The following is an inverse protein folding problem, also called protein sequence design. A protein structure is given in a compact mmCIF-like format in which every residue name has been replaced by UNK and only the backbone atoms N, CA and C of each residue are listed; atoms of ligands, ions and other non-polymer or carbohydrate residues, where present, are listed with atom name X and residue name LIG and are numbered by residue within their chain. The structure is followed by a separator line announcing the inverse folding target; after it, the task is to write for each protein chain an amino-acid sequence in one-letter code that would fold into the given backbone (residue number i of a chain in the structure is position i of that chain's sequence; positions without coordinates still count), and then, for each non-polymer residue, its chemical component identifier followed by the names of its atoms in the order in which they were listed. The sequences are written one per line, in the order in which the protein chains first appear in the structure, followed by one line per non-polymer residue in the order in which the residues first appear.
data_IF_668028746614
#
_entry.id   IF_668028746614
#
_cell.length_a   1.000
_cell.length_b   1.000
_cell.length_c   1.000
_cell.angle_alpha   90.00
_cell.angle_beta   90.00
_cell.angle_gamma   90.00
#
_symmetry.space_group_name_H-M   'P 1'
#
loop_
_entity.id
_entity.type
_entity.pdbx_description
1 polymer ?
#
# COMPACT_ATOMS: atom_id res chain seq x y z
N UNK A 1 4.11 -42.78 -57.40
CA UNK A 1 4.02 -41.37 -57.67
C UNK A 1 3.88 -40.55 -56.07
N UNK A 2 5.17 -40.05 -56.05
CA UNK A 2 5.60 -38.35 -55.76
C UNK A 2 5.15 -38.81 -53.83
N UNK A 3 6.79 -39.03 -52.96
CA UNK A 3 7.30 -38.40 -52.04
C UNK A 3 6.09 -37.94 -50.64
N UNK A 4 6.40 -38.60 -50.03
CA UNK A 4 6.77 -38.33 -48.21
C UNK A 4 7.58 -37.15 -48.18
N UNK A 5 6.83 -36.05 -47.37
CA UNK A 5 8.42 -34.92 -47.13
C UNK A 5 7.73 -35.01 -45.51
N UNK A 6 8.59 -34.54 -44.82
CA UNK A 6 8.73 -34.18 -43.47
C UNK A 6 8.65 -32.87 -43.20
N UNK A 7 8.09 -32.04 -42.62
CA UNK A 7 8.70 -31.06 -42.00
C UNK A 7 8.66 -30.68 -40.80
N UNK A 8 9.54 -30.13 -40.72
CA UNK A 8 10.14 -29.94 -38.86
C UNK A 8 9.68 -28.70 -38.33
N UNK A 9 9.36 -29.18 -37.16
CA UNK A 9 9.29 -28.17 -35.71
C UNK A 9 10.52 -27.34 -35.66
N UNK A 10 10.73 -25.74 -35.95
CA UNK A 10 11.90 -25.35 -35.57
C UNK A 10 11.01 -24.34 -34.36
N UNK A 11 10.78 -24.74 -33.00
CA UNK A 11 10.82 -23.33 -32.19
C UNK A 11 12.05 -21.85 -31.83
N UNK A 12 11.92 -21.22 -32.19
CA UNK A 12 12.85 -19.92 -31.64
C UNK A 12 12.09 -19.36 -30.87
N UNK A 13 12.74 -18.71 -29.67
CA UNK A 13 12.00 -18.08 -28.73
C UNK A 13 12.52 -16.52 -29.18
N UNK A 14 11.58 -15.73 -28.75
CA UNK A 14 12.21 -14.37 -27.57
C UNK A 14 11.38 -13.43 -28.18
N UNK A 15 10.71 -12.52 -26.99
CA UNK A 15 10.66 -11.13 -26.85
C UNK A 15 9.77 -10.40 -27.77
N UNK A 16 9.23 -9.37 -27.02
CA UNK A 16 8.29 -8.43 -27.04
C UNK A 16 6.77 -8.34 -27.16
N UNK A 17 6.44 -6.99 -26.27
CA UNK A 17 5.26 -6.27 -25.52
C UNK A 17 4.73 -5.88 -27.26
N UNK A 18 2.95 -5.66 -26.60
CA UNK A 18 2.27 -4.82 -27.06
C UNK A 18 1.38 -5.29 -27.81
N UNK A 19 -0.16 -5.39 -26.98
CA UNK A 19 -1.10 -5.33 -27.56
C UNK A 19 -1.80 -3.78 -28.13
N UNK A 20 -1.03 -3.96 -29.73
CA UNK A 20 -2.23 -3.00 -30.14
C UNK A 20 -3.73 -2.78 -30.72
N UNK A 21 -4.10 -2.24 -29.62
CA UNK A 21 -5.59 -2.49 -29.95
C UNK A 21 -5.67 -1.21 -30.70
N UNK A 22 -6.05 -1.35 -32.18
CA UNK A 22 -6.49 -0.66 -33.23
C UNK A 22 -7.88 -0.35 -33.30
N UNK A 23 -7.88 1.31 -32.85
CA UNK A 23 -9.43 1.49 -32.90
C UNK A 23 -9.28 2.49 -34.38
N UNK A 24 -10.21 1.68 -35.12
CA UNK A 24 -10.35 2.73 -36.77
C UNK A 24 -10.88 3.95 -36.37
N UNK A 25 -11.00 5.01 -36.33
CA UNK A 25 -11.41 6.48 -36.22
C UNK A 25 -12.10 6.92 -37.33
N UNK A 26 -12.72 6.43 -37.97
CA UNK A 26 -13.45 7.09 -39.10
C UNK A 26 -13.37 8.48 -39.31
N UNK A 27 -12.84 9.45 -40.19
CA UNK A 27 -12.69 11.25 -40.41
C UNK A 27 -13.99 11.75 -40.68
N UNK A 28 -14.48 12.48 -39.96
CA UNK A 28 -16.06 13.66 -40.12
C UNK A 28 -15.35 14.69 -39.56
N UNK A 29 -15.54 15.71 -40.11
CA UNK A 29 -15.42 17.47 -40.20
C UNK A 29 -15.75 17.96 -39.22
N UNK A 30 -15.08 18.88 -38.31
CA UNK A 30 -15.20 19.58 -37.23
C UNK A 30 -16.23 20.57 -37.20
N UNK A 31 -17.34 21.24 -36.35
CA UNK A 31 -17.58 22.18 -36.07
C UNK A 31 -17.14 22.18 -34.55
N UNK A 32 -16.51 23.74 -34.21
CA UNK A 32 -16.22 24.09 -33.61
C UNK A 32 -16.82 24.88 -32.78
N UNK A 33 -17.04 24.06 -31.32
CA UNK A 33 -17.87 25.09 -30.41
C UNK A 33 -16.92 24.77 -29.14
N UNK A 34 -16.06 25.98 -28.77
CA UNK A 34 -15.63 26.91 -27.53
C UNK A 34 -14.60 26.32 -27.17
N UNK A 35 -13.84 26.91 -26.67
CA UNK A 35 -13.20 25.90 -25.02
C UNK A 35 -14.57 25.74 -23.99
N UNK A 36 -14.78 24.66 -23.52
CA UNK A 36 -15.70 24.65 -22.97
C UNK A 36 -14.59 24.11 -21.99
N UNK A 37 -14.37 25.27 -20.80
CA UNK A 37 -14.04 24.90 -19.81
C UNK A 37 -14.40 24.06 -18.69
N UNK A 38 -13.52 22.84 -19.06
CA UNK A 38 -14.15 21.52 -18.03
C UNK A 38 -13.68 22.40 -16.67
N UNK A 39 -15.06 22.95 -16.23
CA UNK A 39 -14.73 23.23 -14.78
C UNK A 39 -14.79 22.24 -14.08
N UNK A 40 -13.59 21.87 -13.81
CA UNK A 40 -13.30 20.49 -13.14
C UNK A 40 -14.39 20.59 -11.41
N UNK A 41 -15.16 20.07 -11.63
CA UNK A 41 -16.11 20.11 -10.31
C UNK A 41 -15.15 19.45 -9.52
N UNK A 42 -14.57 20.12 -8.48
CA UNK A 42 -14.46 19.55 -7.56
C UNK A 42 -15.24 18.64 -6.54
N UNK A 43 -14.91 17.21 -6.84
CA UNK A 43 -15.99 16.17 -6.23
C UNK A 43 -15.96 17.02 -4.26
N UNK A 44 -16.17 17.84 -4.36
CA UNK A 44 -16.80 17.91 -2.66
C UNK A 44 -17.77 16.96 -1.84
N UNK A 45 -16.98 16.33 -1.52
CA UNK A 45 -16.83 14.96 -0.88
C UNK A 45 -17.93 15.82 0.78
N UNK A 46 -18.65 15.08 0.64
CA UNK A 46 -19.92 14.78 1.95
C UNK A 46 -18.81 14.62 2.90
N UNK A 47 -18.91 14.69 4.59
CA UNK A 47 -17.96 14.56 5.46
C UNK A 47 -18.15 12.89 5.69
N UNK A 48 -18.93 11.75 5.61
CA UNK A 48 -18.77 11.00 5.66
C UNK A 48 -18.58 10.03 4.36
N UNK A 49 -18.39 10.72 3.21
CA UNK A 49 -17.69 10.68 2.56
C UNK A 49 -16.30 10.05 2.85
N UNK A 50 -15.62 11.81 3.05
CA UNK A 50 -14.60 11.63 3.52
C UNK A 50 -14.10 10.71 4.68
N UNK A 51 -14.62 10.96 5.15
CA UNK A 51 -14.33 9.37 6.45
C UNK A 51 -14.17 8.05 6.22
N UNK A 52 -15.40 7.72 5.29
CA UNK A 52 -15.07 6.61 4.41
C UNK A 52 -13.96 6.05 3.61
N UNK A 53 -13.51 7.10 2.96
CA UNK A 53 -12.43 7.43 2.16
C UNK A 53 -11.20 7.37 2.62
N UNK A 54 -11.08 8.00 3.80
CA UNK A 54 -10.05 8.25 4.88
C UNK A 54 -9.70 6.79 5.51
N UNK A 55 -10.94 6.11 6.02
CA UNK A 55 -10.81 5.34 6.69
C UNK A 55 -10.04 3.79 6.05
N UNK A 56 -11.08 3.66 4.79
CA UNK A 56 -10.34 2.84 4.04
C UNK A 56 -8.81 3.12 3.07
N UNK A 57 -8.22 4.28 3.05
CA UNK A 57 -6.63 4.59 3.38
C UNK A 57 -6.09 4.01 4.69
N UNK A 58 -6.53 4.52 5.74
CA UNK A 58 -5.80 4.13 6.61
C UNK A 58 -5.62 2.47 6.56
N UNK A 59 -6.87 1.40 7.44
CA UNK A 59 -6.50 0.21 6.38
C UNK A 59 -5.54 -0.47 5.57
N UNK A 60 -5.21 -0.16 4.56
CA UNK A 60 -4.00 -0.18 4.03
C UNK A 60 -2.72 0.07 4.40
N UNK A 61 -2.65 1.12 5.00
CA UNK A 61 -1.72 1.85 6.16
C UNK A 61 -1.52 0.46 6.99
N UNK A 62 -2.28 0.26 7.30
CA UNK A 62 -1.90 -0.51 8.95
C UNK A 62 -1.62 -1.82 8.14
N UNK A 63 -2.37 -2.74 6.62
CA UNK A 63 -2.11 -3.59 6.22
C UNK A 63 -0.21 -3.51 5.53
N UNK A 64 0.27 -2.41 5.30
CA UNK A 64 1.74 -2.19 4.72
C UNK A 64 2.36 -1.83 5.89
N UNK A 65 1.86 -2.08 7.36
CA UNK A 65 2.49 -1.54 8.62
C UNK A 65 3.10 -2.85 8.82
N UNK A 66 2.04 -4.17 8.99
CA UNK A 66 1.87 -5.30 9.65
C UNK A 66 2.80 -6.37 8.59
N UNK A 67 3.31 -5.98 7.74
CA UNK A 67 3.68 -6.97 6.43
C UNK A 67 4.85 -7.15 7.36
N UNK A 68 6.00 -8.85 7.24
CA UNK A 68 7.14 -8.96 7.88
C UNK A 68 7.92 -8.11 7.57
N UNK A 69 8.79 -7.94 8.41
CA UNK A 69 9.94 -6.82 7.75
C UNK A 69 11.22 -7.27 8.96
N UNK A 70 12.38 -6.93 8.62
CA UNK A 70 13.92 -7.48 8.87
C UNK A 70 14.22 -5.89 10.00
N UNK A 71 13.52 -4.78 9.70
CA UNK A 71 13.58 -3.09 10.30
C UNK A 71 12.32 -2.63 10.54
N UNK A 72 12.26 -1.94 11.41
CA UNK A 72 11.03 -0.98 12.09
C UNK A 72 10.75 0.06 11.00
N UNK A 73 9.48 -0.25 10.55
CA UNK A 73 9.05 0.71 9.43
C UNK A 73 8.88 2.09 10.05
N UNK A 74 9.56 2.94 9.78
CA UNK A 74 9.40 4.20 10.44
C UNK A 74 8.35 4.76 10.54
N UNK A 75 7.41 4.98 9.39
CA UNK A 75 6.25 5.41 9.12
C UNK A 75 4.59 4.67 9.74
N UNK A 76 4.93 3.69 10.78
CA UNK A 76 4.37 2.77 11.61
C UNK A 76 3.63 3.36 13.00
N UNK A 77 4.40 4.44 13.25
CA UNK A 77 3.88 5.09 14.46
C UNK A 77 3.75 3.78 15.72
N UNK A 78 4.45 3.25 15.98
CA UNK A 78 5.23 2.17 16.92
C UNK A 78 6.49 2.34 17.24
N UNK A 79 7.05 2.07 18.62
CA UNK A 79 8.31 2.11 18.92
C UNK A 79 8.51 0.79 19.68
N UNK A 80 9.16 0.03 18.91
CA UNK A 80 10.04 -1.04 19.98
C UNK A 80 10.81 -0.79 20.95
N UNK A 81 11.36 -0.81 22.29
CA UNK A 81 12.16 -0.66 22.75
C UNK A 81 13.36 -0.87 22.93
N UNK A 82 13.83 -1.56 21.66
CA UNK A 82 15.07 -2.09 21.28
C UNK A 82 14.96 -3.84 22.01
N UNK A 83 15.45 -4.48 20.91
CA UNK A 83 15.63 -5.89 21.49
C UNK A 83 16.78 -6.16 22.30
N UNK A 84 15.78 -5.78 23.52
CA UNK A 84 16.33 -6.32 24.87
C UNK A 84 16.74 -8.47 25.26
N UNK A 85 18.17 -8.79 24.07
CA UNK A 85 17.71 -10.09 24.39
C UNK A 85 18.36 -10.34 23.17
N UNK A 86 18.16 -9.80 21.84
CA UNK A 86 18.47 -10.18 20.59
C UNK A 86 20.10 -9.59 20.17
N UNK A 87 21.19 -9.95 19.81
CA UNK A 87 22.04 -9.60 19.77
C UNK A 87 22.30 -9.30 17.63
N UNK A 88 21.38 -9.79 16.98
CA UNK A 88 20.76 -9.69 15.80
C UNK A 88 19.41 -10.25 15.29
N UNK A 89 18.45 -9.40 14.62
CA UNK A 89 17.42 -9.19 14.46
C UNK A 89 17.70 -10.02 13.02
N UNK A 90 17.13 -11.27 13.02
CA UNK A 90 16.65 -11.81 11.51
C UNK A 90 15.19 -11.99 11.07
N UNK A 91 14.57 -11.12 11.89
CA UNK A 91 12.82 -10.94 11.18
C UNK A 91 12.14 -10.38 12.19
N UNK A 92 10.87 -9.90 11.93
CA UNK A 92 9.78 -9.70 12.77
C UNK A 92 8.42 -9.86 12.40
N UNK A 93 7.66 -10.57 12.86
CA UNK A 93 6.01 -10.60 12.63
C UNK A 93 5.25 -9.61 13.54
N UNK A 94 4.48 -8.73 12.58
CA UNK A 94 3.11 -8.24 13.43
C UNK A 94 1.55 -8.49 13.76
N UNK A 95 1.33 -8.62 14.56
CA UNK A 95 -0.22 -9.12 14.74
C UNK A 95 -0.89 -7.87 15.33
N UNK A 96 -2.22 -7.62 14.74
CA UNK A 96 -2.67 -6.40 15.23
C UNK A 96 -3.91 -7.25 16.55
N UNK A 97 -4.00 -7.17 17.32
CA UNK A 97 -5.40 -6.99 18.35
C UNK A 97 -6.81 -6.05 17.77
N UNK A 98 -5.90 -4.74 18.00
CA UNK A 98 -7.08 -3.83 17.88
C UNK A 98 -6.75 -3.07 16.80
N UNK A 99 -6.88 -2.62 15.64
CA UNK A 99 -7.39 -1.48 14.65
C UNK A 99 -7.27 0.08 15.39
N UNK A 100 -6.08 0.71 15.16
CA UNK A 100 -6.60 2.40 15.76
C UNK A 100 -7.59 2.92 15.22
N UNK A 101 -8.48 3.71 15.75
CA UNK A 101 -9.64 4.22 14.98
C UNK A 101 -9.27 5.43 14.76
N UNK A 102 -9.84 5.65 13.60
CA UNK A 102 -9.43 7.06 12.68
C UNK A 102 -10.30 8.37 13.38
N UNK A 103 -9.91 9.50 13.46
CA UNK A 103 -10.31 10.82 13.78
C UNK A 103 -9.79 11.50 12.35
N UNK A 104 -10.74 11.98 11.53
CA UNK A 104 -10.45 13.25 10.72
C UNK A 104 -10.67 14.52 10.66
N UNK A 105 -9.15 15.57 10.91
CA UNK A 105 -9.72 16.72 11.39
C UNK A 105 -8.52 17.20 10.35
N UNK A 106 -8.96 18.08 9.08
CA UNK A 106 -8.34 18.51 7.85
C UNK A 106 -7.87 19.72 8.30
N UNK A 107 -6.56 19.26 7.90
CA UNK A 107 -5.37 18.95 6.98
C UNK A 107 -4.91 17.64 7.11
N UNK A 108 -4.85 17.35 8.41
CA UNK A 108 -4.04 16.09 9.42
C UNK A 108 -5.11 14.90 9.99
N UNK A 109 -4.86 13.60 10.36
CA UNK A 109 -5.59 12.90 10.72
C UNK A 109 -4.80 12.24 12.12
N UNK A 110 -5.65 11.33 12.47
CA UNK A 110 -5.31 10.62 13.81
C UNK A 110 -5.79 9.00 13.66
N UNK A 111 -5.17 8.18 14.27
CA UNK A 111 -6.11 6.92 14.57
C UNK A 111 -4.83 6.92 15.74
N UNK A 112 -6.33 6.06 16.93
CA UNK A 112 -5.54 5.98 18.20
C UNK A 112 -5.92 4.71 18.62
N UNK A 113 -5.61 4.19 19.89
CA UNK A 113 -6.42 3.18 20.58
C UNK A 113 -5.84 1.60 19.74
N UNK A 114 -5.13 1.71 18.70
CA UNK A 114 -4.56 0.56 18.07
C UNK A 114 -3.56 -0.30 19.41
N UNK A 115 -3.82 -1.73 19.24
CA UNK A 115 -3.02 -3.00 20.19
C UNK A 115 -2.23 -3.37 19.26
N UNK A 116 -1.06 -3.60 18.94
CA UNK A 116 0.34 -4.02 18.54
C UNK A 116 0.95 -4.80 19.48
N UNK A 117 0.78 -6.40 18.42
CA UNK A 117 2.31 -7.22 19.40
C UNK A 117 3.26 -7.80 18.03
N UNK A 118 4.39 -7.40 18.11
CA UNK A 118 6.09 -7.48 17.71
C UNK A 118 6.26 -8.63 18.22
N UNK A 119 6.62 -9.70 17.44
CA UNK A 119 7.85 -10.66 17.61
C UNK A 119 8.72 -11.05 16.71
N UNK A 120 9.84 -10.73 17.31
CA UNK A 120 11.03 -10.46 17.04
C UNK A 120 11.92 -12.12 17.04
N UNK A 121 12.32 -12.06 15.92
CA UNK A 121 13.13 -13.86 15.84
C UNK A 121 14.51 -13.30 15.69
N UNK A 122 15.51 -14.22 16.36
CA UNK A 122 16.93 -13.44 15.62
C UNK A 122 18.10 -14.46 16.57
N UNK A 123 19.04 -13.93 16.69
CA UNK A 123 20.20 -14.42 17.61
C UNK A 123 20.56 -13.97 18.97
N UNK A 124 20.07 -14.71 19.98
CA UNK A 124 20.63 -14.08 21.15
C UNK A 124 21.89 -13.74 21.94
N UNK A 125 22.33 -12.75 22.49
CA UNK A 125 23.64 -12.58 23.22
C UNK A 125 24.65 -13.95 23.88
N UNK A 126 23.95 -15.05 24.08
CA UNK A 126 24.60 -16.38 24.03
C UNK A 126 24.61 -16.65 22.53
N UNK A 127 24.32 -16.70 21.37
CA UNK A 127 24.44 -17.66 20.01
C UNK A 127 23.47 -18.15 19.82
N UNK A 128 22.74 -18.51 20.88
CA UNK A 128 21.19 -19.30 20.06
C UNK A 128 20.35 -18.43 20.05
N UNK A 129 19.73 -19.41 18.83
CA UNK A 129 18.09 -18.85 17.98
C UNK A 129 17.27 -18.09 19.32
N UNK A 130 16.91 -17.48 19.10
CA UNK A 130 15.64 -16.72 20.52
C UNK A 130 14.34 -15.90 19.72
N UNK A 131 13.57 -15.67 20.57
CA UNK A 131 12.26 -14.85 20.28
C UNK A 131 11.79 -14.35 21.46
N UNK A 132 11.65 -12.81 21.06
CA UNK A 132 11.09 -11.87 21.86
C UNK A 132 9.93 -11.37 21.38
N UNK A 133 8.57 -11.38 22.26
CA UNK A 133 7.48 -10.47 22.24
C UNK A 133 7.58 -9.44 22.55
N UNK A 134 6.98 -8.63 22.20
CA UNK A 134 6.38 -6.89 22.68
C UNK A 134 5.35 -7.10 22.58
N UNK A 135 4.39 -6.35 23.17
CA UNK A 135 2.88 -5.48 23.46
C UNK A 135 3.31 -4.25 23.51
N UNK A 136 1.93 -3.82 22.45
CA UNK A 136 1.75 -2.36 22.86
C UNK A 136 0.81 -1.73 22.70
N UNK A 137 -0.25 -1.36 23.72
CA UNK A 137 -1.53 -0.33 23.48
C UNK A 137 -1.76 1.02 23.27
N UNK A 138 -0.75 1.38 23.01
CA UNK A 138 -0.04 2.91 23.01
C UNK A 138 -0.02 3.27 21.13
N UNK A 139 -0.30 1.73 20.38
CA UNK A 139 0.08 2.03 18.69
C UNK A 139 -1.07 3.40 18.34
N UNK A 140 -0.45 4.45 17.30
CA UNK A 140 -1.14 5.48 16.91
C UNK A 140 -0.88 5.55 15.67
N UNK A 141 -1.57 5.89 14.95
CA UNK A 141 -1.21 6.72 13.99
C UNK A 141 -1.37 8.21 13.25
N UNK A 142 -0.53 8.95 12.68
CA UNK A 142 -0.91 10.19 12.54
C UNK A 142 -0.26 11.16 11.06
N UNK A 143 -0.98 11.76 10.20
CA UNK A 143 -0.46 12.33 9.39
C UNK A 143 -1.69 13.55 8.63
N UNK A 144 -1.07 13.61 7.13
CA UNK A 144 -1.73 14.43 6.88
C UNK A 144 -2.57 14.05 5.86
N UNK A 145 -3.53 14.61 5.87
CA UNK A 145 -5.10 14.52 4.28
C UNK A 145 -5.05 14.95 3.28
N UNK A 146 -5.14 14.31 2.13
CA UNK A 146 -4.99 15.20 0.98
C UNK A 146 -5.98 14.62 0.34
N UNK A 147 -6.99 15.78 0.05
CA UNK A 147 -8.12 15.46 -0.68
C UNK A 147 -8.12 15.96 -2.28
N UNK A 148 -8.51 15.01 -3.13
CA UNK A 148 -7.89 14.98 -4.40
C UNK A 148 -9.39 14.84 -4.77
N UNK A 149 -9.52 15.56 -6.66
CA UNK A 149 -10.58 15.26 -7.39
C UNK A 149 -11.15 13.67 -7.58
N UNK A 150 -10.30 12.63 -6.97
CA UNK A 150 -10.16 10.96 -7.41
C UNK A 150 -10.26 10.06 -5.93
N UNK A 151 -10.35 10.96 -4.81
CA UNK A 151 -10.18 10.33 -3.21
C UNK A 151 -9.63 11.02 -2.51
N UNK A 152 -9.22 10.39 -1.57
CA UNK A 152 -7.91 10.75 -0.11
C UNK A 152 -6.89 9.88 0.18
N UNK A 153 -5.87 10.86 0.01
CA UNK A 153 -4.20 10.36 0.16
C UNK A 153 -3.97 10.70 1.51
N UNK A 154 -3.49 9.61 2.33
CA UNK A 154 -3.24 9.84 3.73
C UNK A 154 -1.52 9.88 3.74
N UNK A 155 -0.81 10.69 4.06
CA UNK A 155 0.44 10.80 4.65
C UNK A 155 1.00 10.31 6.24
N UNK A 156 1.52 9.27 6.59
CA UNK A 156 1.86 9.17 7.52
C UNK A 156 3.13 9.53 8.09
N UNK A 157 3.48 10.40 9.51
CA UNK A 157 5.04 10.94 9.83
C UNK A 157 4.76 10.61 11.50
#
# INVERSE_FOLDING_TARGET
MTRRARVGVAVIVAVGLVVVAVVVVTLWPRTATGPRSASGTGVELSDAQLEAAAQQRLDAVVEACIRPSTEIPEACGFRIPWAAGLAEVDGIRFRVEEPPMLAVTLPTFRADGGVLVATLTGTGTDGESTSVTYRTEDWKLRGDVMVKNVGVVLSVW
#
